data_IF_309884584536
#
_entry.id   IF_309884584536
#
_cell.length_a   1.000
_cell.length_b   1.000
_cell.length_c   1.000
_cell.angle_alpha   90.00
_cell.angle_beta   90.00
_cell.angle_gamma   90.00
#
_symmetry.space_group_name_H-M   'P 1'
#
loop_
_entity.id
_entity.type
_entity.pdbx_description
1 polymer ?
#
# COMPACT_ATOMS: atom_id res chain seq x y z
N UNK A 1 -3.68 -9.93 -15.08
CA UNK A 1 -3.44 -8.96 -14.28
C UNK A 1 -2.55 -7.86 -15.03
N UNK A 2 -2.97 -6.95 -15.61
CA UNK A 2 -1.81 -5.85 -16.43
C UNK A 2 -0.98 -4.88 -15.78
N UNK A 3 0.16 -4.98 -16.22
CA UNK A 3 1.34 -4.20 -15.66
C UNK A 3 0.79 -2.81 -15.21
N UNK A 4 -0.02 -2.84 -15.68
CA UNK A 4 -0.81 -0.82 -14.85
C UNK A 4 -1.10 -1.27 -13.37
N UNK A 5 -1.22 -2.41 -12.97
CA UNK A 5 -1.97 -2.71 -11.72
C UNK A 5 -0.50 -2.61 -10.54
N UNK A 6 0.10 -3.63 -11.47
CA UNK A 6 2.12 -3.54 -10.51
C UNK A 6 2.14 -2.54 -10.34
N UNK A 7 2.49 -1.71 -11.47
CA UNK A 7 2.76 0.23 -11.49
C UNK A 7 2.33 0.80 -10.45
N UNK A 8 1.05 0.70 -10.66
CA UNK A 8 -0.12 1.83 -9.71
C UNK A 8 0.83 1.46 -8.07
N UNK A 9 0.79 0.07 -7.83
CA UNK A 9 0.65 -0.42 -6.42
C UNK A 9 2.36 -0.11 -5.80
N UNK A 10 3.53 -0.08 -7.39
CA UNK A 10 5.00 0.63 -7.07
C UNK A 10 4.68 2.13 -6.84
N UNK A 11 3.85 3.00 -7.28
CA UNK A 11 3.69 3.89 -7.27
C UNK A 11 3.42 4.91 -6.20
N UNK A 12 2.15 4.06 -5.42
CA UNK A 12 1.79 4.36 -3.99
C UNK A 12 3.03 3.66 -3.17
N UNK A 13 3.23 2.65 -3.09
CA UNK A 13 4.85 2.20 -2.24
C UNK A 13 5.67 3.49 -2.37
N UNK A 14 6.22 4.00 -3.43
CA UNK A 14 6.92 4.89 -3.58
C UNK A 14 6.65 6.21 -3.06
N UNK A 15 5.87 6.92 -3.08
CA UNK A 15 4.93 7.85 -2.68
C UNK A 15 4.84 7.90 -1.01
N UNK A 16 4.98 6.65 -0.21
CA UNK A 16 4.26 6.71 1.05
C UNK A 16 5.63 6.35 1.74
N UNK A 17 6.72 5.91 1.05
CA UNK A 17 7.94 6.50 1.39
C UNK A 17 8.68 7.28 1.47
N UNK A 18 8.29 8.15 0.40
CA UNK A 18 8.54 9.40 0.11
C UNK A 18 8.10 10.43 0.49
N UNK A 19 6.56 10.23 1.05
CA UNK A 19 5.80 11.16 2.23
C UNK A 19 6.90 10.71 3.79
N UNK A 20 7.17 9.65 4.34
CA UNK A 20 7.53 8.96 5.17
C UNK A 20 8.82 9.58 5.72
N UNK A 21 9.61 9.51 4.41
CA UNK A 21 11.12 10.29 4.51
C UNK A 21 10.84 11.95 4.82
N UNK A 22 10.05 12.57 3.69
CA UNK A 22 9.61 13.70 4.07
C UNK A 22 9.18 14.14 5.47
N UNK A 23 8.45 13.38 5.91
CA UNK A 23 7.64 13.67 7.22
C UNK A 23 9.15 13.63 8.23
N UNK A 24 9.58 12.68 8.21
CA UNK A 24 11.11 12.88 9.08
C UNK A 24 12.13 13.30 8.77
N UNK A 25 12.06 14.12 7.46
CA UNK A 25 13.20 15.25 7.55
C UNK A 25 12.67 16.34 8.02
N UNK A 26 11.53 16.85 7.67
CA UNK A 26 10.64 18.30 8.13
C UNK A 26 10.31 18.22 9.68
N UNK A 27 10.36 16.98 10.03
CA UNK A 27 10.04 16.86 11.75
C UNK A 27 8.04 17.02 11.59
N UNK A 28 7.65 16.29 10.40
CA UNK A 28 5.97 16.90 10.38
C UNK A 28 5.61 14.99 10.39
N UNK A 29 4.84 15.28 11.74
CA UNK A 29 4.29 13.54 11.99
C UNK A 29 3.11 13.34 11.47
N UNK A 30 2.20 14.32 11.09
CA UNK A 30 1.59 14.08 10.27
C UNK A 30 1.43 12.77 9.00
N UNK A 31 2.51 14.10 8.14
CA UNK A 31 3.27 13.14 6.93
C UNK A 31 4.02 11.97 7.20
N UNK A 32 4.47 12.09 7.95
CA UNK A 32 5.27 10.81 8.48
C UNK A 32 4.13 9.52 8.91
N UNK A 33 3.21 9.57 9.45
CA UNK A 33 1.70 8.75 10.21
C UNK A 33 0.80 8.33 8.60
N UNK A 34 0.81 9.52 7.58
CA UNK A 34 0.29 9.46 6.69
C UNK A 34 0.68 8.14 5.59
N UNK A 35 1.85 8.23 5.59
CA UNK A 35 2.84 7.28 4.74
C UNK A 35 2.76 6.14 5.67
N UNK A 36 2.91 5.84 6.46
CA UNK A 36 2.96 4.59 7.51
C UNK A 36 1.28 3.57 7.32
N UNK A 37 0.62 4.85 7.24
CA UNK A 37 -0.98 4.37 7.26
C UNK A 37 -1.27 3.84 5.57
N UNK A 38 -0.54 4.52 5.09
CA UNK A 38 -1.08 4.47 3.16
C UNK A 38 -0.18 2.75 3.04
N UNK A 39 0.60 2.35 3.77
CA UNK A 39 1.61 1.53 3.24
C UNK A 39 0.73 0.18 4.12
N UNK A 40 0.63 -0.02 5.31
CA UNK A 40 -0.39 -0.87 6.41
C UNK A 40 -1.58 -0.37 5.36
N UNK A 41 -2.39 -0.24 5.10
CA UNK A 41 -3.67 -0.20 4.16
C UNK A 41 -3.62 -1.11 3.06
N UNK A 42 -2.28 -0.50 2.22
CA UNK A 42 -1.99 -1.12 1.09
C UNK A 42 -1.46 -2.53 0.93
N UNK A 43 -0.87 -3.49 1.56
CA UNK A 43 -0.76 -4.64 2.55
C UNK A 43 -1.51 -5.18 2.76
N UNK A 44 -2.83 -4.56 3.55
CA UNK A 44 -3.84 -5.25 4.38
C UNK A 44 -4.83 -5.34 3.15
N UNK A 45 -5.10 -4.57 2.03
CA UNK A 45 -6.04 -4.85 1.32
C UNK A 45 -5.46 -5.86 0.15
N UNK A 46 -4.02 -5.94 0.08
CA UNK A 46 -3.55 -7.25 -0.43
C UNK A 46 -3.42 -8.32 -0.36
N UNK A 47 -3.15 -8.57 1.53
CA UNK A 47 -3.89 -9.79 2.01
C UNK A 47 -5.57 -10.54 1.74
N UNK A 48 -5.79 -9.43 1.79
CA UNK A 48 -7.55 -9.66 2.12
C UNK A 48 -7.65 -10.29 0.78
N UNK A 49 -7.58 -9.37 -0.40
CA UNK A 49 -8.24 -9.92 -1.80
C UNK A 49 -7.57 -11.06 -1.82
N UNK A 50 -6.27 -11.51 -1.50
CA UNK A 50 -5.22 -12.90 -1.99
C UNK A 50 -5.96 -13.98 -1.26
N UNK A 51 -6.61 -13.81 0.37
CA UNK A 51 -7.43 -14.37 0.90
C UNK A 51 -9.24 -14.46 0.20
N UNK A 52 -9.61 -13.87 0.09
CA UNK A 52 -10.94 -13.43 -0.62
C UNK A 52 -10.68 -14.13 -1.78
N UNK A 53 -9.87 -14.26 -2.98
CA UNK A 53 -9.49 -15.05 -4.21
C UNK A 53 -9.28 -16.09 -3.86
N UNK A 54 -8.38 -16.62 -2.97
CA UNK A 54 -8.24 -18.10 -2.57
C UNK A 54 -9.49 -18.75 -2.14
N UNK A 55 -10.35 -18.18 -1.41
CA UNK A 55 -11.68 -18.31 -0.90
C UNK A 55 -12.86 -18.92 -2.01
N UNK A 56 -12.49 -17.81 -3.15
CA UNK A 56 -13.51 -17.44 -4.36
C UNK A 56 -13.17 -18.63 -5.27
N UNK A 57 -11.95 -19.09 -5.60
CA UNK A 57 -11.42 -20.23 -6.14
C UNK A 57 -11.63 -21.60 -5.41
N UNK A 58 -12.04 -21.58 -4.38
CA UNK A 58 -11.92 -22.56 -3.89
C UNK A 58 -13.33 -22.99 -3.39
N UNK A 59 -14.58 -22.51 -3.61
CA UNK A 59 -15.96 -22.17 -3.59
C UNK A 59 -16.14 -22.59 -5.18
N UNK A 60 -15.72 -22.54 -6.17
CA UNK A 60 -16.39 -22.42 -7.47
C UNK A 60 -15.60 -23.46 -8.82
#
# INVERSE_FOLDING_TARGET
MSAADNFSNAAEKAAGAAKEALGKATGNEETQAEGVAQKNKAEAKQAGEKTKDAAKDMFN
#
